data_IF_178615853879
#
_entry.id   IF_178615853879
#
_cell.length_a   1.000
_cell.length_b   1.000
_cell.length_c   1.000
_cell.angle_alpha   90.00
_cell.angle_beta   90.00
_cell.angle_gamma   90.00
#
_symmetry.space_group_name_H-M   'P 1'
#
loop_
_entity.id
_entity.type
_entity.pdbx_description
1 polymer ?
#
# COMPACT_ATOMS: atom_id res chain seq x y z
N UNK A 1 -7.86 -15.11 6.79
CA UNK A 1 -7.66 -13.74 5.35
C UNK A 1 -6.78 -15.04 4.19
N UNK A 2 -6.01 -15.82 4.29
CA UNK A 2 -5.79 -16.84 2.98
C UNK A 2 -6.90 -17.29 2.11
N UNK A 3 -8.12 -17.70 3.00
CA UNK A 3 -9.24 -18.00 2.45
C UNK A 3 -10.63 -17.09 1.77
N UNK A 4 -10.35 -15.77 1.91
CA UNK A 4 -10.89 -14.71 1.22
C UNK A 4 -10.28 -13.95 -0.08
N UNK A 5 -8.96 -14.17 0.32
CA UNK A 5 -8.25 -13.55 -0.96
C UNK A 5 -7.40 -14.67 -1.94
N UNK A 6 -7.72 -14.70 -3.32
CA UNK A 6 -7.21 -15.28 -3.76
C UNK A 6 -5.46 -15.25 -4.14
N UNK A 7 -4.87 -16.09 -4.80
CA UNK A 7 -3.45 -15.73 -5.28
C UNK A 7 -2.29 -15.06 -4.16
N UNK A 8 -2.68 -15.60 -3.03
CA UNK A 8 -1.67 -15.37 -1.82
C UNK A 8 -0.35 -16.31 -1.72
N UNK A 9 1.01 -15.41 -1.86
CA UNK A 9 1.95 -15.54 -1.77
C UNK A 9 2.77 -15.67 -3.31
N UNK A 10 2.07 -15.36 -4.06
CA UNK A 10 2.43 -14.85 -5.34
C UNK A 10 3.38 -13.56 -5.37
N UNK A 11 4.87 -13.77 -6.18
CA UNK A 11 5.39 -12.79 -5.83
C UNK A 11 5.09 -11.85 -7.60
N UNK A 12 5.70 -10.71 -7.58
CA UNK A 12 5.28 -9.87 -8.56
C UNK A 12 6.13 -10.40 -10.25
N UNK A 13 7.52 -10.72 -9.68
CA UNK A 13 7.81 -11.13 -10.95
C UNK A 13 7.54 -12.45 -11.65
N UNK A 14 6.13 -13.21 -11.13
CA UNK A 14 5.27 -14.38 -11.41
C UNK A 14 4.41 -13.55 -12.45
N UNK A 15 4.29 -12.42 -12.71
CA UNK A 15 3.19 -11.82 -13.41
C UNK A 15 3.79 -12.01 -14.69
N UNK A 16 4.89 -12.23 -14.95
CA UNK A 16 5.04 -12.70 -16.71
C UNK A 16 4.57 -14.00 -17.37
N UNK A 17 4.25 -14.61 -16.25
CA UNK A 17 3.04 -15.93 -16.36
C UNK A 17 1.87 -16.54 -15.74
N UNK A 18 1.56 -15.76 -14.95
CA UNK A 18 0.57 -15.58 -14.05
C UNK A 18 -0.30 -14.39 -14.23
N UNK A 19 -1.65 -14.58 -13.89
CA UNK A 19 -2.78 -13.48 -13.90
C UNK A 19 -1.47 -12.62 -12.97
N UNK A 20 -2.22 -10.93 -13.52
CA UNK A 20 -1.77 -10.29 -12.90
C UNK A 20 -3.38 -9.23 -11.92
N UNK A 21 -4.20 -9.35 -12.07
CA UNK A 21 -5.39 -9.93 -11.73
C UNK A 21 -6.54 -11.01 -11.41
N UNK A 22 -6.33 -11.13 -10.24
CA UNK A 22 -7.34 -12.57 -9.29
C UNK A 22 -8.77 -11.74 -8.56
N UNK A 23 -9.80 -12.13 -8.51
CA UNK A 23 -11.02 -11.98 -8.27
C UNK A 23 -11.61 -13.26 -7.48
N UNK A 24 -12.43 -13.10 -6.42
CA UNK A 24 -12.92 -14.06 -5.87
C UNK A 24 -13.97 -13.63 -4.76
N UNK A 25 -14.90 -14.17 -5.14
CA UNK A 25 -16.14 -13.89 -4.69
C UNK A 25 -16.85 -15.02 -3.29
N UNK A 26 -16.82 -14.97 -1.82
CA UNK A 26 -17.44 -15.51 -1.29
C UNK A 26 -18.45 -15.39 -0.82
N UNK A 27 -19.46 -16.78 -0.77
CA UNK A 27 -20.49 -15.88 -0.29
C UNK A 27 -20.44 -16.46 1.33
N UNK A 28 -21.10 -15.76 2.34
CA UNK A 28 -21.01 -16.12 3.44
C UNK A 28 -22.20 -15.91 4.08
N UNK A 29 -22.47 -16.31 5.01
CA UNK A 29 -23.80 -16.95 5.68
C UNK A 29 -25.08 -15.33 5.36
N UNK A 30 -24.45 -14.34 6.11
CA UNK A 30 -25.25 -13.19 5.98
C UNK A 30 -24.37 -12.09 4.75
N UNK A 31 -23.49 -12.71 3.90
CA UNK A 31 -22.61 -11.54 3.05
C UNK A 31 -22.36 -12.03 1.88
N UNK A 32 -21.17 -10.95 1.50
CA UNK A 32 -20.46 -11.63 0.31
C UNK A 32 -18.95 -10.48 0.75
N UNK A 33 -17.94 -11.63 0.54
CA UNK A 33 -16.60 -10.93 0.91
C UNK A 33 -15.93 -10.86 -0.76
N UNK A 34 -15.90 -10.28 -1.34
CA UNK A 34 -14.84 -10.00 -2.60
C UNK A 34 -13.64 -9.77 -2.18
N UNK A 35 -12.54 -10.98 -2.42
CA UNK A 35 -11.06 -10.71 -2.56
C UNK A 35 -10.00 -10.39 -3.87
N UNK A 36 -8.97 -9.38 -3.42
CA UNK A 36 -8.85 -8.96 -5.23
C UNK A 36 -7.17 -9.13 -4.92
N UNK A 37 -6.80 -10.08 -5.66
CA UNK A 37 -4.84 -9.91 -5.78
C UNK A 37 -4.61 -9.46 -6.95
N UNK A 38 -4.11 -8.23 -6.97
CA UNK A 38 -2.99 -7.52 -7.66
C UNK A 38 -1.33 -7.75 -7.61
N UNK A 39 -0.92 -7.69 -8.90
CA UNK A 39 0.36 -7.66 -9.14
C UNK A 39 0.54 -6.26 -9.14
N UNK A 40 1.80 -6.15 -8.30
CA UNK A 40 2.15 -4.46 -7.79
C UNK A 40 3.18 -3.79 -8.75
N UNK A 41 3.04 -4.59 -9.74
CA UNK A 41 4.42 -4.24 -10.77
C UNK A 41 3.67 -3.25 -11.77
N UNK A 42 2.12 -3.65 -11.68
CA UNK A 42 1.00 -2.69 -12.89
C UNK A 42 0.17 -2.01 -12.18
N UNK A 43 0.50 -1.39 -11.21
CA UNK A 43 -0.62 -0.46 -10.34
C UNK A 43 0.04 -0.53 -8.67
N UNK A 44 -0.07 1.06 -8.62
CA UNK A 44 0.00 1.45 -7.13
C UNK A 44 -1.55 1.42 -6.67
N UNK A 45 -1.46 1.89 -5.03
CA UNK A 45 -3.00 1.95 -4.28
C UNK A 45 -3.58 2.94 -4.77
N UNK A 46 -3.08 3.71 -5.34
CA UNK A 46 -4.13 5.13 -5.95
C UNK A 46 -4.67 4.34 -7.27
N UNK A 47 -4.08 4.20 -8.01
CA UNK A 47 -4.22 3.25 -9.59
C UNK A 47 -5.54 1.79 -8.73
N UNK A 48 -5.55 1.56 -7.82
CA UNK A 48 -6.38 0.07 -7.03
C UNK A 48 -7.26 0.97 -6.90
N UNK A 49 -7.73 1.72 -6.36
CA UNK A 49 -8.99 2.52 -5.88
C UNK A 49 -10.09 3.02 -6.83
N UNK A 50 -8.98 3.65 -7.77
CA UNK A 50 -9.46 4.12 -9.45
C UNK A 50 -10.07 3.02 -10.10
N UNK A 51 -9.65 1.40 -10.13
CA UNK A 51 -9.98 0.70 -10.71
C UNK A 51 -11.18 -0.20 -9.95
N UNK A 52 -11.06 -0.25 -8.48
CA UNK A 52 -12.19 -0.48 -7.81
C UNK A 52 -13.46 0.06 -7.79
N UNK A 53 -13.24 1.72 -8.20
CA UNK A 53 -14.42 2.62 -8.36
C UNK A 53 -14.88 2.42 -9.46
N UNK A 54 -14.54 2.77 -9.95
CA UNK A 54 -14.92 2.54 -11.87
C UNK A 54 -15.73 1.32 -12.24
N UNK A 55 -14.78 0.01 -11.16
CA UNK A 55 -15.77 -1.49 -11.33
C UNK A 55 -16.99 -1.58 -10.94
N UNK A 56 -16.73 -0.22 -9.88
CA UNK A 56 -17.91 -0.68 -9.05
C UNK A 56 -19.79 0.83 -9.93
N UNK A 57 -18.40 1.69 -10.36
CA UNK A 57 -19.83 2.23 -11.19
C UNK A 57 -20.49 1.67 -12.10
N UNK A 58 -19.77 0.72 -13.19
CA UNK A 58 -20.22 -0.11 -13.75
C UNK A 58 -20.93 -1.27 -13.77
N UNK A 59 -20.61 -1.54 -12.48
CA UNK A 59 -21.74 -2.61 -11.53
C UNK A 59 -22.93 -2.27 -10.89
N UNK A 60 -23.06 -1.06 -11.15
CA UNK A 60 -24.31 0.30 -11.11
C UNK A 60 -25.09 0.67 -12.37
N UNK A 61 -24.20 0.10 -13.32
CA UNK A 61 -25.37 0.64 -14.42
C UNK A 61 -24.92 1.86 -15.50
N UNK A 62 -23.16 2.23 -14.91
CA UNK A 62 -22.96 3.50 -15.49
C UNK A 62 -22.53 2.74 -16.97
N UNK A 63 -22.68 3.74 -18.31
CA UNK A 63 -22.28 3.64 -19.23
C UNK A 63 -20.70 3.19 -19.54
N UNK A 64 -19.74 4.54 -18.74
CA UNK A 64 -18.74 4.62 -18.86
C UNK A 64 -18.04 4.72 -17.33
N UNK A 65 -17.03 4.68 -16.51
CA UNK A 65 -15.94 4.63 -15.43
C UNK A 65 -15.82 6.66 -15.40
N UNK A 66 -16.63 7.42 -14.77
CA UNK A 66 -16.16 8.69 -14.46
C UNK A 66 -14.62 9.26 -14.98
N UNK A 67 -14.20 8.90 -14.60
CA UNK A 67 -12.10 9.51 -14.92
C UNK A 67 -11.83 7.83 -15.79
N UNK A 68 -11.35 8.25 -17.26
CA UNK A 68 -10.62 6.72 -17.61
C UNK A 68 -9.23 6.89 -17.58
N UNK A 69 -8.40 5.81 -17.37
CA UNK A 69 -6.96 5.57 -16.57
C UNK A 69 -6.10 6.06 -17.88
N UNK A 70 -5.23 6.92 -17.75
CA UNK A 70 -4.06 6.66 -18.48
C UNK A 70 -3.00 6.23 -18.63
N UNK A 71 -3.18 5.15 -19.10
CA UNK A 71 -1.78 3.82 -19.54
C UNK A 71 -0.57 4.06 -20.24
N UNK A 72 -0.57 5.20 -20.80
CA UNK A 72 0.77 6.00 -21.20
C UNK A 72 1.75 6.33 -20.41
N UNK A 73 2.80 4.99 -19.65
CA UNK A 73 3.52 5.13 -18.47
C UNK A 73 4.80 5.87 -18.92
N UNK A 74 4.98 6.43 -20.47
CA UNK A 74 6.04 7.28 -20.38
C UNK A 74 5.95 8.53 -20.11
N UNK A 75 5.30 9.35 -19.65
CA UNK A 75 4.38 10.56 -18.81
C UNK A 75 5.26 10.42 -17.90
N UNK A 76 5.53 9.55 -17.20
CA UNK A 76 6.48 9.40 -15.76
C UNK A 76 7.50 9.27 -15.80
N UNK A 77 8.44 8.69 -16.95
CA UNK A 77 9.62 8.82 -16.97
C UNK A 77 9.89 8.38 -18.43
N UNK A 78 10.83 9.33 -19.02
CA UNK A 78 11.06 8.78 -20.85
C UNK A 78 11.92 7.53 -20.56
N UNK A 79 12.95 7.73 -19.58
CA UNK A 79 14.16 6.42 -19.50
C UNK A 79 13.87 5.23 -19.05
N UNK A 80 14.05 4.29 -20.10
CA UNK A 80 13.68 3.04 -19.57
C UNK A 80 15.04 2.55 -18.65
N UNK A 81 14.35 1.80 -17.99
CA UNK A 81 15.97 1.25 -16.45
C UNK A 81 15.79 0.23 -17.56
N UNK A 82 17.05 -0.85 -17.91
CA UNK A 82 17.31 -1.67 -17.79
C UNK A 82 16.87 -2.59 -16.57
N UNK A 83 16.26 -3.53 -16.69
CA UNK A 83 15.69 -4.50 -14.96
C UNK A 83 16.65 -5.67 -14.99
N UNK A 84 17.40 -6.42 -13.62
CA UNK A 84 17.91 -6.76 -14.14
C UNK A 84 16.96 -8.74 -13.08
N UNK A 85 16.58 -8.98 -13.85
CA UNK A 85 15.03 -9.26 -12.70
C UNK A 85 15.95 -11.22 -12.29
N UNK A 86 15.99 -11.44 -11.11
CA UNK A 86 15.92 -12.83 -10.46
C UNK A 86 15.44 -14.13 -11.10
N UNK A 87 16.34 -14.91 -11.01
CA UNK A 87 15.69 -15.99 -12.44
C UNK A 87 14.65 -16.79 -11.55
N UNK A 88 14.39 -16.32 -10.50
CA UNK A 88 12.89 -17.42 -9.64
C UNK A 88 12.18 -16.10 -8.67
N UNK A 89 11.57 -16.80 -8.49
CA UNK A 89 10.95 -16.42 -6.92
C UNK A 89 11.66 -16.64 -5.99
N UNK A 90 12.24 -18.07 -5.50
CA UNK A 90 12.94 -18.41 -4.97
C UNK A 90 14.12 -17.67 -4.37
N UNK A 91 14.71 -17.61 -6.01
CA UNK A 91 16.10 -16.75 -5.67
C UNK A 91 16.04 -15.70 -5.46
N UNK A 92 14.52 -14.91 -5.36
CA UNK A 92 14.53 -13.63 -4.72
C UNK A 92 14.74 -13.92 -3.69
N UNK A 93 13.99 -14.80 -3.07
CA UNK A 93 13.35 -15.08 -1.39
C UNK A 93 15.26 -15.32 -0.68
N UNK A 94 15.66 -15.95 -1.77
CA UNK A 94 17.20 -16.64 -0.99
C UNK A 94 17.91 -15.76 -0.68
N UNK A 95 18.11 -14.33 -1.20
CA UNK A 95 18.52 -13.20 -1.07
C UNK A 95 17.89 -12.14 -0.46
N UNK A 96 16.63 -12.05 0.65
CA UNK A 96 16.05 -11.77 1.60
C UNK A 96 17.00 -11.25 2.43
N UNK A 97 17.16 -9.61 2.78
CA UNK A 97 18.42 -9.38 4.07
C UNK A 97 17.41 -9.35 5.26
N UNK A 98 15.73 -9.64 5.40
CA UNK A 98 14.59 -9.62 6.51
C UNK A 98 15.17 -11.29 7.13
N UNK A 99 15.81 -12.30 6.39
CA UNK A 99 15.91 -13.57 6.69
C UNK A 99 14.64 -14.34 6.02
N UNK A 100 14.27 -15.39 7.12
CA UNK A 100 13.15 -16.48 6.71
C UNK A 100 12.22 -16.00 7.29
N UNK A 101 10.82 -15.93 6.72
CA UNK A 101 9.63 -15.66 7.01
C UNK A 101 9.09 -15.98 7.71
N UNK A 102 9.19 -15.23 9.51
CA UNK A 102 8.59 -15.96 10.64
C UNK A 102 6.68 -15.95 10.44
N UNK A 103 6.54 -17.07 11.53
CA UNK A 103 5.15 -16.99 11.27
C UNK A 103 4.48 -15.41 12.53
N UNK A 104 3.34 -14.71 11.35
CA UNK A 104 2.59 -13.72 11.85
C UNK A 104 1.37 -14.13 12.06
N UNK A 105 1.05 -13.41 13.33
CA UNK A 105 -0.25 -12.80 13.26
C UNK A 105 -0.73 -11.67 13.13
N UNK A 106 -1.87 -11.33 12.43
CA UNK A 106 -2.20 -10.20 12.05
C UNK A 106 -3.53 -9.30 12.97
N UNK A 107 -3.60 -8.67 13.41
CA UNK A 107 -4.34 -8.00 14.40
C UNK A 107 -4.65 -6.59 13.81
N UNK A 108 -6.19 -6.55 14.13
CA UNK A 108 -6.42 -4.82 13.75
C UNK A 108 -6.92 -3.96 15.12
N UNK A 109 -6.07 -2.63 14.72
CA UNK A 109 -6.35 -2.10 16.15
C UNK A 109 -7.08 -0.87 15.63
N UNK A 110 -7.92 0.05 16.24
CA UNK A 110 -8.97 0.54 15.73
C UNK A 110 -8.74 1.55 16.77
N UNK A 111 -8.38 3.27 15.56
CA UNK A 111 -7.91 4.55 16.33
C UNK A 111 -9.10 5.14 16.30
N UNK A 112 -10.47 5.57 17.35
CA UNK A 112 -11.50 6.62 16.96
C UNK A 112 -10.75 7.92 16.95
N UNK A 113 -12.09 8.65 15.86
CA UNK A 113 -11.44 10.27 16.09
C UNK A 113 -11.23 10.85 16.83
N UNK A 114 -11.44 10.88 18.06
CA UNK A 114 -11.30 11.48 19.38
C UNK A 114 -9.83 10.88 19.84
N UNK A 115 -9.07 9.57 20.11
CA UNK A 115 -8.32 9.13 20.26
C UNK A 115 -6.96 9.72 18.99
N UNK A 116 -7.06 9.80 17.77
CA UNK A 116 -6.61 10.25 16.81
C UNK A 116 -5.94 12.23 17.14
N UNK A 117 -7.35 12.16 17.49
CA UNK A 117 -6.91 14.08 17.95
C UNK A 117 -6.20 14.24 18.78
N UNK A 118 -6.10 13.47 20.30
CA UNK A 118 -5.71 13.62 21.42
C UNK A 118 -4.41 13.21 21.03
N UNK A 119 -3.75 11.89 19.86
CA UNK A 119 -2.83 11.31 19.34
C UNK A 119 -1.86 12.91 18.68
N UNK A 120 -2.67 13.49 17.55
CA UNK A 120 -2.15 14.62 17.11
C UNK A 120 -2.04 15.87 18.25
N UNK A 121 -2.60 16.17 19.33
CA UNK A 121 -2.51 17.25 19.82
C UNK A 121 -1.17 16.99 20.90
N UNK A 122 -0.96 16.07 21.58
CA UNK A 122 0.15 15.82 22.18
C UNK A 122 1.03 15.74 21.23
N UNK A 123 1.31 15.37 19.90
CA UNK A 123 2.30 15.36 19.56
C UNK A 123 2.81 16.73 18.60
N UNK A 124 2.08 17.79 19.04
CA UNK A 124 1.87 19.34 18.44
C UNK A 124 2.31 20.05 19.46
N UNK A 125 2.07 19.63 20.60
CA UNK A 125 2.35 20.70 21.52
C UNK A 125 3.92 20.14 22.16
N UNK A 126 4.86 19.57 21.90
CA UNK A 126 6.62 19.62 21.63
C UNK A 126 6.60 20.34 20.98
N UNK A 127 6.00 20.53 19.96
CA UNK A 127 6.92 22.19 18.73
C UNK A 127 7.02 23.14 18.99
N UNK A 128 7.84 23.84 18.82
CA UNK A 128 8.78 25.32 19.03
C UNK A 128 7.19 26.01 18.00
N UNK A 129 7.56 27.24 19.10
CA UNK A 129 6.70 28.25 18.63
C UNK A 129 7.01 29.03 16.63
N UNK A 130 5.69 28.60 16.16
CA UNK A 130 6.15 29.33 14.50
C UNK A 130 5.95 27.84 13.71
N UNK A 131 6.31 26.79 13.82
CA UNK A 131 6.84 25.35 13.74
C UNK A 131 5.36 24.71 12.85
N UNK A 132 5.44 24.21 11.51
CA UNK A 132 4.14 23.44 10.98
C UNK A 132 3.69 22.51 11.67
N UNK A 133 2.26 22.72 12.23
CA UNK A 133 1.72 21.41 12.50
C UNK A 133 1.88 19.94 11.84
N UNK A 134 2.48 19.18 12.69
CA UNK A 134 2.03 17.78 12.09
C UNK A 134 0.51 17.45 11.84
N UNK A 135 0.48 16.55 10.80
CA UNK A 135 -0.17 16.20 10.39
C UNK A 135 -0.95 14.41 11.35
N UNK A 136 -2.20 14.07 11.48
CA UNK A 136 -3.12 12.85 11.80
C UNK A 136 -1.82 12.35 11.34
N UNK A 137 -1.50 11.60 9.77
CA UNK A 137 -0.75 10.57 9.36
C UNK A 137 0.66 10.66 10.61
N UNK A 138 1.09 12.03 10.32
CA UNK A 138 2.68 11.99 10.56
C UNK A 138 2.54 11.41 12.77
N UNK A 139 1.64 11.90 13.35
CA UNK A 139 1.38 11.93 14.60
C UNK A 139 0.77 10.42 14.88
N UNK A 140 0.13 9.43 14.29
CA UNK A 140 -0.29 8.44 14.60
C UNK A 140 1.01 7.13 13.75
N UNK A 141 1.23 7.80 12.74
CA UNK A 141 2.49 7.00 12.32
C UNK A 141 3.34 7.19 13.55
N UNK A 142 3.97 8.11 13.99
CA UNK A 142 5.18 7.76 15.31
C UNK A 142 4.61 7.36 16.10
N UNK A 143 2.97 7.91 16.38
CA UNK A 143 2.94 6.72 17.64
C UNK A 143 3.10 5.24 17.60
N UNK A 144 2.67 4.69 16.04
CA UNK A 144 2.46 3.44 16.03
C UNK A 144 3.94 3.13 16.13
N UNK A 145 5.02 3.40 15.55
CA UNK A 145 6.33 3.07 15.01
C UNK A 145 6.88 2.86 16.56
N UNK A 146 6.76 3.99 17.29
CA UNK A 146 7.49 4.15 18.94
C UNK A 146 6.76 2.79 19.78
N UNK A 147 5.46 2.32 19.18
CA UNK A 147 4.92 1.07 19.96
C UNK A 147 5.16 0.49 20.00
N UNK A 148 5.52 0.15 18.65
CA UNK A 148 6.15 -1.03 17.78
C UNK A 148 7.96 -1.64 18.12
N UNK A 149 8.35 -0.22 18.93
CA UNK A 149 9.75 -0.42 19.04
C UNK A 149 9.58 -0.72 20.43
N UNK A 150 8.67 -0.49 20.98
CA UNK A 150 8.85 -0.81 22.11
C UNK A 150 8.20 -2.63 22.43
N UNK A 151 7.54 -2.57 21.67
CA UNK A 151 6.82 -4.12 21.57
C UNK A 151 8.26 -5.12 21.06
N UNK A 152 9.04 -4.38 20.26
CA UNK A 152 10.43 -5.34 19.86
C UNK A 152 11.73 -5.62 20.76
N UNK A 153 11.16 -4.59 21.85
CA UNK A 153 12.25 -3.92 23.36
C UNK A 153 13.65 -4.16 22.66
N UNK A 154 13.74 -3.04 21.72
CA UNK A 154 14.46 -2.41 20.86
C UNK A 154 15.69 -1.56 21.88
N UNK A 155 16.44 -1.84 22.00
CA UNK A 155 17.95 -0.90 22.59
C UNK A 155 18.33 0.36 22.12
N UNK A 156 18.89 1.28 22.68
CA UNK A 156 19.41 2.36 22.79
C UNK A 156 19.82 2.89 21.22
N UNK A 157 20.60 1.70 20.92
CA UNK A 157 21.39 1.47 19.76
C UNK A 157 20.66 0.73 18.34
N UNK A 158 19.90 -0.04 18.66
CA UNK A 158 19.37 -0.82 18.06
C UNK A 158 18.49 0.13 16.61
N UNK A 159 18.96 0.09 15.40
CA UNK A 159 18.45 0.61 14.16
C UNK A 159 16.97 0.54 14.28
N UNK A 160 16.00 0.90 13.60
CA UNK A 160 14.95 0.62 13.37
C UNK A 160 14.12 1.79 11.97
N UNK A 161 13.87 1.35 11.44
CA UNK A 161 13.27 1.81 10.06
C UNK A 161 11.53 1.95 10.00
N UNK A 162 11.43 3.30 9.57
CA UNK A 162 9.67 3.66 9.30
C UNK A 162 10.01 3.82 7.66
N UNK A 163 9.46 2.95 7.07
CA UNK A 163 8.74 3.47 5.64
C UNK A 163 7.84 3.82 5.16
N UNK A 164 7.56 5.24 4.58
CA UNK A 164 6.15 5.56 4.17
C UNK A 164 6.18 5.74 2.31
N UNK A 165 5.50 5.22 1.73
CA UNK A 165 4.98 5.16 0.84
C UNK A 165 4.31 6.99 0.10
N UNK A 166 4.83 7.65 -1.06
CA UNK A 166 4.01 8.33 -1.15
C UNK A 166 4.01 8.75 -2.67
N UNK A 167 2.75 9.23 -3.08
CA UNK A 167 1.72 9.42 -4.17
C UNK A 167 2.75 10.36 -4.87
N UNK A 168 3.53 10.54 -6.05
CA UNK A 168 4.66 11.23 -6.64
C UNK A 168 3.97 11.43 -7.92
N UNK A 169 2.12 11.48 -8.34
CA UNK A 169 1.96 12.05 -9.42
C UNK A 169 2.28 13.67 -9.40
N UNK A 170 1.86 14.14 -8.45
CA UNK A 170 1.79 15.72 -8.36
C UNK A 170 3.19 16.21 -8.22
N UNK A 171 4.36 15.21 -7.65
CA UNK A 171 5.63 15.52 -7.52
C UNK A 171 6.39 15.76 -9.10
N UNK A 172 6.25 14.62 -9.54
CA UNK A 172 6.66 14.51 -11.08
C UNK A 172 6.91 15.89 -11.95
N UNK A 173 8.05 16.21 -12.53
CA UNK A 173 8.19 17.35 -13.47
C UNK A 173 8.39 16.90 -14.71
N UNK A 174 7.41 17.07 -15.46
CA UNK A 174 5.76 17.64 -15.55
C UNK A 174 5.37 16.76 -14.52
N UNK A 175 4.34 17.34 -13.58
CA UNK A 175 3.33 16.41 -13.11
C UNK A 175 2.78 15.79 -13.87
N UNK A 176 2.08 13.95 -13.55
CA UNK A 176 1.63 13.27 -14.23
C UNK A 176 -0.05 13.50 -14.00
N UNK A 177 -1.10 13.45 -14.36
CA UNK A 177 -2.77 13.14 -13.97
C UNK A 177 -2.86 12.52 -12.85
N UNK A 178 -3.57 12.39 -11.75
CA UNK A 178 -4.42 11.89 -10.90
C UNK A 178 -4.86 10.36 -11.36
N UNK A 179 -5.35 10.29 -12.55
CA UNK A 179 -5.71 9.00 -13.44
C UNK A 179 -4.55 8.69 -13.92
N UNK A 180 -3.47 8.95 -14.24
CA UNK A 180 -2.12 7.81 -14.24
C UNK A 180 -2.11 6.88 -13.79
N UNK A 181 -2.15 5.70 -14.50
CA UNK A 181 -2.39 4.32 -14.04
C UNK A 181 -0.95 3.11 -14.09
#
# INVERSE_FOLDING_TARGET
MQQLIPYTGVMNLEGLHRPLLAVQFTKLKDGLAVGCAFNHAVLDGTATWHFMSSWAELCRGAAAPSALPIHNRAMARSVRVGLTLPASAEAHEKTDPNGPKKPLVARVFSFPEPVVARIKANANAALPPGAKPFSAFQSLGAHIWRSVSRARELGPADITVFAVFADCRARLDPPVPATYF
#
